data_IF_011107976957
#
_entry.id   IF_011107976957
#
_cell.length_a   1.000
_cell.length_b   1.000
_cell.length_c   1.000
_cell.angle_alpha   90.00
_cell.angle_beta   90.00
_cell.angle_gamma   90.00
#
_symmetry.space_group_name_H-M   'P 1'
#
loop_
_entity.id
_entity.type
_entity.pdbx_description
1 polymer ?
#
# COMPACT_ATOMS: atom_id res chain seq x y z
N UNK A 1 12.96 8.07 30.73
CA UNK A 1 12.67 7.27 29.91
C UNK A 1 13.19 6.09 30.76
N UNK A 2 12.33 4.99 30.86
CA UNK A 2 12.45 4.08 30.97
C UNK A 2 13.75 3.10 30.48
N UNK A 3 14.12 2.23 31.42
CA UNK A 3 15.13 1.23 30.54
C UNK A 3 14.36 0.31 29.70
N UNK A 4 15.21 -0.11 28.27
CA UNK A 4 14.73 -0.96 27.52
C UNK A 4 14.63 -2.45 27.64
N UNK A 5 13.46 -2.98 27.72
CA UNK A 5 14.08 -4.63 27.86
C UNK A 5 14.65 -5.33 27.14
N UNK A 6 15.21 -6.13 27.64
CA UNK A 6 16.04 -7.01 26.92
C UNK A 6 15.82 -7.21 25.39
N UNK A 7 14.39 -7.74 25.28
CA UNK A 7 14.06 -7.70 24.16
C UNK A 7 13.99 -6.55 22.87
N UNK A 8 13.49 -5.15 23.37
CA UNK A 8 13.83 -4.10 22.81
C UNK A 8 15.39 -3.98 22.32
N UNK A 9 16.36 -4.39 23.15
CA UNK A 9 17.80 -3.83 22.85
C UNK A 9 18.01 -4.92 21.86
N UNK A 10 17.72 -6.27 21.71
CA UNK A 10 17.81 -7.04 20.32
C UNK A 10 17.51 -6.65 19.73
N UNK A 11 16.01 -6.24 19.27
CA UNK A 11 15.20 -5.38 17.79
C UNK A 11 15.96 -4.40 17.99
N UNK A 12 17.00 -3.36 18.38
CA UNK A 12 17.54 -2.19 17.94
C UNK A 12 18.72 -2.64 17.54
N UNK A 13 19.92 -3.61 18.15
CA UNK A 13 20.80 -4.36 17.63
C UNK A 13 20.65 -4.64 16.31
N UNK A 14 19.24 -5.99 16.01
CA UNK A 14 19.11 -6.20 14.97
C UNK A 14 19.01 -5.14 13.71
N UNK A 15 18.17 -3.88 14.03
CA UNK A 15 18.14 -2.70 12.96
C UNK A 15 19.11 -2.14 12.33
N UNK A 16 20.19 -2.48 13.81
CA UNK A 16 21.42 -1.40 13.09
C UNK A 16 22.34 -2.91 12.32
N UNK A 17 22.13 -4.00 12.64
CA UNK A 17 22.83 -5.16 11.68
C UNK A 17 22.47 -5.04 10.34
N UNK A 18 20.92 -5.00 10.53
CA UNK A 18 20.02 -4.69 8.94
C UNK A 18 20.63 -3.68 8.18
N UNK A 19 20.46 -2.60 8.62
CA UNK A 19 21.45 -1.08 7.63
C UNK A 19 22.30 -1.65 7.65
N UNK A 20 23.43 -1.67 8.16
CA UNK A 20 24.92 -2.14 8.06
C UNK A 20 24.76 -3.48 6.88
N UNK A 21 24.07 -4.64 6.98
CA UNK A 21 24.23 -5.57 5.84
C UNK A 21 23.91 -5.01 4.60
N UNK A 22 23.08 -3.78 4.82
CA UNK A 22 22.12 -3.15 3.22
C UNK A 22 22.78 -2.03 2.90
N UNK A 23 24.27 -2.04 3.22
CA UNK A 23 25.02 -0.82 2.78
C UNK A 23 25.57 -1.28 1.54
N UNK A 24 25.42 -0.77 0.56
CA UNK A 24 25.88 -0.94 -1.11
C UNK A 24 24.80 -1.74 -1.50
N UNK A 25 23.24 -1.60 -1.21
CA UNK A 25 22.10 -2.44 -1.87
C UNK A 25 21.30 -0.96 -2.19
N UNK A 26 20.87 -0.93 -3.03
CA UNK A 26 19.67 0.49 -3.60
C UNK A 26 18.62 0.19 -3.14
N UNK A 27 17.94 1.04 -2.09
CA UNK A 27 16.69 0.78 -1.27
C UNK A 27 16.48 -0.38 -0.53
N UNK A 28 17.79 -0.56 -0.10
CA UNK A 28 17.57 -1.66 1.05
C UNK A 28 17.58 -1.02 2.44
N UNK A 29 18.27 -0.22 2.86
CA UNK A 29 17.88 0.51 4.31
C UNK A 29 16.58 1.60 4.38
N UNK A 30 15.72 1.99 3.26
CA UNK A 30 14.65 2.74 3.08
C UNK A 30 13.59 1.41 2.94
N UNK A 31 13.56 0.43 3.11
CA UNK A 31 12.59 -0.69 2.67
C UNK A 31 13.10 -1.29 4.35
N UNK A 32 14.41 -1.30 4.76
CA UNK A 32 14.64 -1.84 6.32
C UNK A 32 13.80 -0.60 7.09
N UNK A 33 13.65 0.64 7.11
CA UNK A 33 13.15 1.80 8.02
C UNK A 33 11.66 1.74 7.80
N UNK A 34 11.19 1.75 6.39
CA UNK A 34 10.01 1.58 6.44
C UNK A 34 9.07 0.40 7.21
N UNK A 35 9.70 -0.82 7.08
CA UNK A 35 9.38 -1.62 7.88
C UNK A 35 9.31 -2.20 9.55
N UNK A 36 10.73 -1.29 9.70
CA UNK A 36 10.53 -1.27 11.07
C UNK A 36 9.52 0.11 11.79
N UNK A 37 9.27 1.45 11.50
CA UNK A 37 8.14 2.42 11.56
C UNK A 37 7.12 1.34 11.54
N UNK A 38 6.23 0.54 11.02
CA UNK A 38 5.38 0.09 10.72
C UNK A 38 4.99 -0.82 11.99
N UNK A 39 5.97 -1.39 12.03
CA UNK A 39 5.51 -2.07 13.52
C UNK A 39 6.43 -1.50 14.67
N UNK A 40 6.72 -0.66 14.45
CA UNK A 40 6.66 0.65 15.96
C UNK A 40 5.63 0.76 16.56
N UNK A 41 4.32 0.52 15.81
CA UNK A 41 3.10 1.22 16.61
C UNK A 41 2.53 -0.03 17.79
N UNK A 42 3.21 -1.35 17.40
CA UNK A 42 3.07 -2.38 18.00
C UNK A 42 2.54 -2.25 19.53
N UNK A 43 2.00 -2.60 20.28
CA UNK A 43 1.88 -2.27 22.05
C UNK A 43 2.60 -2.90 22.60
N UNK A 44 3.15 -2.81 23.51
CA UNK A 44 4.77 -3.46 24.21
C UNK A 44 4.10 -4.97 24.64
N UNK A 45 2.68 -4.73 24.85
CA UNK A 45 2.28 -6.32 25.87
C UNK A 45 2.04 -7.27 24.34
N UNK A 46 2.06 -6.86 23.14
CA UNK A 46 1.99 -7.90 21.98
C UNK A 46 3.59 -9.02 21.88
N UNK A 47 4.07 -9.14 23.00
CA UNK A 47 5.43 -10.21 22.94
C UNK A 47 5.14 -11.14 21.77
N UNK A 48 4.84 -11.61 21.64
CA UNK A 48 4.27 -12.60 20.72
C UNK A 48 4.69 -12.34 19.52
N UNK A 49 3.84 -10.94 18.89
CA UNK A 49 4.27 -10.68 17.41
C UNK A 49 5.41 -10.16 17.34
N UNK A 50 5.87 -9.50 18.31
CA UNK A 50 6.91 -8.41 18.31
C UNK A 50 8.70 -9.65 18.22
N UNK A 51 8.29 -10.68 18.96
CA UNK A 51 9.42 -11.73 18.77
C UNK A 51 9.55 -12.64 17.25
N UNK A 52 8.32 -12.90 17.42
CA UNK A 52 7.68 -13.31 15.31
C UNK A 52 8.30 -12.45 14.31
N UNK A 53 8.42 -11.37 14.63
CA UNK A 53 8.93 -10.15 13.73
C UNK A 53 10.42 -10.17 14.21
N UNK A 54 10.76 -10.17 14.81
CA UNK A 54 12.20 -10.01 15.35
C UNK A 54 13.37 -11.55 14.95
N UNK A 55 12.22 -12.68 15.71
CA UNK A 55 12.83 -13.73 14.72
C UNK A 55 12.44 -14.18 13.03
N UNK A 56 11.96 -13.62 12.29
CA UNK A 56 11.74 -13.40 10.95
C UNK A 56 12.56 -12.45 10.86
N UNK A 57 13.13 -11.23 11.14
CA UNK A 57 14.19 -10.45 10.67
C UNK A 57 15.71 -10.86 10.99
N UNK A 58 16.03 -11.70 12.03
CA UNK A 58 17.22 -12.56 11.76
C UNK A 58 17.80 -13.56 11.13
N UNK A 59 16.05 -13.98 10.22
CA UNK A 59 16.40 -14.88 9.08
C UNK A 59 16.87 -13.64 7.78
N UNK A 60 16.41 -12.86 7.57
CA UNK A 60 16.19 -11.64 7.05
C UNK A 60 17.60 -11.25 7.08
N UNK A 61 18.35 -10.83 7.56
CA UNK A 61 19.98 -10.62 7.99
C UNK A 61 20.64 -11.85 7.81
N UNK A 62 20.32 -13.04 8.41
CA UNK A 62 21.15 -14.55 7.96
C UNK A 62 21.35 -14.29 6.11
N UNK A 63 20.36 -14.38 5.95
CA UNK A 63 19.86 -14.87 4.35
C UNK A 63 20.88 -13.35 3.44
N UNK A 64 20.73 -11.88 3.93
CA UNK A 64 21.89 -10.66 3.56
C UNK A 64 23.28 -11.24 3.56
N UNK A 65 23.88 -11.76 4.67
CA UNK A 65 25.05 -12.02 5.10
C UNK A 65 25.86 -12.98 3.84
N UNK A 66 24.66 -14.21 3.91
CA UNK A 66 25.28 -15.54 3.20
C UNK A 66 25.65 -15.39 1.67
N UNK A 67 25.59 -14.00 1.11
CA UNK A 67 25.39 -13.91 -0.62
C UNK A 67 24.78 -14.15 -1.45
N UNK A 68 23.90 -14.76 -0.95
CA UNK A 68 22.59 -15.84 -1.84
C UNK A 68 21.36 -14.94 -2.01
N UNK A 69 21.93 -13.47 -1.01
CA UNK A 69 20.39 -12.66 -1.82
C UNK A 69 20.07 -11.84 -2.80
N UNK A 70 20.06 -12.27 -3.83
CA UNK A 70 19.55 -11.98 -4.66
C UNK A 70 18.14 -10.95 -4.43
N UNK A 71 18.50 -9.54 -4.50
CA UNK A 71 17.42 -8.44 -4.47
C UNK A 71 16.30 -8.76 -3.65
N UNK A 72 16.31 -8.65 -1.94
CA UNK A 72 15.03 -7.64 -1.91
C UNK A 72 13.75 -9.03 -1.55
N UNK A 73 13.73 -9.96 -2.11
CA UNK A 73 12.98 -11.28 -1.56
C UNK A 73 12.52 -11.65 -0.65
N UNK A 74 13.47 -11.23 0.28
CA UNK A 74 13.70 -11.83 1.69
C UNK A 74 12.64 -10.68 2.63
N UNK A 75 12.45 -9.37 2.40
CA UNK A 75 11.51 -8.71 2.83
C UNK A 75 10.19 -8.74 2.04
N UNK A 76 9.72 -9.77 1.57
CA UNK A 76 8.34 -10.02 1.09
C UNK A 76 7.24 -9.71 1.65
N UNK A 77 6.55 -8.42 1.40
CA UNK A 77 5.56 -7.94 2.44
C UNK A 77 4.74 -8.70 2.11
N UNK A 78 4.47 -9.49 3.27
CA UNK A 78 2.96 -10.23 3.71
C UNK A 78 2.14 -9.08 3.97
N UNK A 79 1.30 -8.74 3.37
CA UNK A 79 0.23 -8.26 3.76
C UNK A 79 -0.41 -9.19 4.54
N UNK A 80 -0.70 -8.42 6.04
CA UNK A 80 -1.31 -8.78 7.02
C UNK A 80 -2.98 -8.53 6.35
N UNK A 81 -4.14 -9.27 6.19
CA UNK A 81 -5.12 -8.93 5.95
C UNK A 81 -5.57 -7.80 7.01
N UNK A 82 -6.20 -6.58 6.60
CA UNK A 82 -6.16 -5.99 7.63
C UNK A 82 -7.86 -6.13 7.91
N UNK A 83 -7.48 -6.60 9.60
CA UNK A 83 -8.64 -6.63 10.29
C UNK A 83 -9.65 -5.44 10.27
N UNK A 84 -11.05 -6.07 9.51
CA UNK A 84 -12.07 -4.99 8.96
C UNK A 84 -11.95 -3.82 10.08
N UNK A 85 -12.11 -2.88 10.08
CA UNK A 85 -12.81 -1.60 10.18
C UNK A 85 -13.96 -1.15 9.14
N UNK A 86 -14.96 -2.08 10.09
CA UNK A 86 -16.98 -1.88 9.53
C UNK A 86 -16.58 -0.32 9.63
N UNK A 87 -17.00 0.67 8.17
CA UNK A 87 -17.54 1.69 8.05
C UNK A 87 -18.40 1.31 6.68
N UNK A 88 -19.83 1.55 6.81
CA UNK A 88 -20.34 0.88 5.21
C UNK A 88 -20.49 2.25 4.10
N UNK A 89 -20.39 1.87 3.40
CA UNK A 89 -20.67 2.76 2.29
C UNK A 89 -20.15 1.81 0.68
N UNK A 90 -21.38 1.31 0.00
CA UNK A 90 -22.32 0.72 -1.04
C UNK A 90 -20.97 0.82 -1.98
N UNK A 91 -20.90 -0.16 -3.13
CA UNK A 91 -20.51 -0.24 -4.24
C UNK A 91 -21.98 0.31 -5.23
N UNK A 92 -22.23 1.11 -5.92
CA UNK A 92 -23.67 1.27 -6.54
C UNK A 92 -23.79 2.79 -7.20
N UNK A 93 -23.62 2.57 -8.05
CA UNK A 93 -24.49 3.96 -9.09
C UNK A 93 -23.84 3.53 -10.36
N UNK A 94 -24.66 2.59 -11.13
CA UNK A 94 -24.88 2.50 -12.24
C UNK A 94 -25.85 4.07 -13.07
N UNK A 95 -25.42 4.54 -13.74
CA UNK A 95 -26.61 5.19 -14.07
C UNK A 95 -27.66 4.53 -15.15
N UNK A 96 -28.72 3.77 -15.21
CA UNK A 96 -29.20 3.27 -16.11
C UNK A 96 -29.96 4.32 -16.94
N UNK A 97 -30.62 3.64 -17.86
CA UNK A 97 -31.23 4.68 -19.10
C UNK A 97 -32.69 4.79 -18.45
N UNK A 98 -33.34 5.96 -19.07
CA UNK A 98 -34.53 6.40 -18.46
C UNK A 98 -35.12 7.81 -18.81
N UNK A 99 -35.81 7.82 -19.86
CA UNK A 99 -36.96 8.99 -20.50
C UNK A 99 -36.76 10.09 -20.01
N UNK A 100 -36.51 11.02 -21.19
CA UNK A 100 -37.58 12.35 -21.02
C UNK A 100 -38.48 13.38 -20.22
N UNK A 101 -38.71 14.46 -20.62
CA UNK A 101 -39.32 15.01 -21.56
C UNK A 101 -39.03 16.44 -22.23
N UNK A 102 -39.26 16.96 -23.96
CA UNK A 102 -39.95 17.84 -23.94
C UNK A 102 -39.60 19.30 -23.53
N UNK A 103 -39.20 20.14 -24.43
CA UNK A 103 -39.41 21.07 -25.99
C UNK A 103 -38.79 21.58 -26.32
N UNK A 104 -39.30 22.86 -27.57
CA UNK A 104 -38.61 22.34 -28.77
C UNK A 104 -38.13 23.93 -29.22
N UNK A 105 -37.09 24.04 -30.87
CA UNK A 105 -36.78 25.17 -31.61
C UNK A 105 -35.40 24.55 -31.34
N UNK A 106 -34.61 24.37 -33.13
CA UNK A 106 -34.86 25.11 -33.82
C UNK A 106 -35.19 24.62 -35.27
N UNK A 107 -36.06 24.90 -36.02
CA UNK A 107 -36.16 24.68 -37.68
C UNK A 107 -35.38 25.60 -38.01
N UNK A 108 -34.14 24.88 -38.78
CA UNK A 108 -33.17 25.36 -40.53
C UNK A 108 -33.63 24.69 -41.61
N UNK A 109 -34.80 24.61 -41.91
CA UNK A 109 -34.86 23.93 -42.78
C UNK A 109 -35.29 24.81 -43.96
N UNK A 110 -33.68 25.45 -44.77
CA UNK A 110 -33.25 26.11 -45.27
C UNK A 110 -34.67 26.47 -46.84
N UNK A 111 -34.66 28.04 -47.72
CA UNK A 111 -36.02 27.87 -47.83
C UNK A 111 -36.45 27.70 -49.26
N UNK A 112 -37.56 28.16 -49.32
CA UNK A 112 -38.56 28.05 -50.74
C UNK A 112 -37.83 28.81 -51.99
N UNK A 113 -37.99 27.74 -53.23
CA UNK A 113 -38.16 28.71 -54.26
C UNK A 113 -38.68 28.42 -55.06
N UNK A 114 -40.26 28.45 -55.81
CA UNK A 114 -40.41 28.74 -56.83
C UNK A 114 -40.40 30.02 -57.34
N UNK A 115 -40.58 30.44 -58.55
CA UNK A 115 -41.55 30.01 -59.79
C UNK A 115 -41.44 29.59 -61.35
N UNK A 116 -42.90 29.32 -61.39
CA UNK A 116 -43.73 29.24 -62.79
C UNK A 116 -43.12 29.38 -63.89
N UNK A 117 -43.52 28.84 -65.07
CA UNK A 117 -42.81 28.38 -66.21
C UNK A 117 -43.61 28.17 -68.03
N UNK A 118 -44.60 28.43 -67.89
CA UNK A 118 -45.47 27.35 -69.29
C UNK A 118 -45.72 25.82 -69.61
#
# INVERSE_FOLDING_TARGET
>A
MSRPSRLQRQILSLYRELLRAGRGKPGAEARVRAEFRQHACLPRSDVLRIEYLYRRGRRQLQLLRSGHATAMGAFVRQRSPTQESSGAGAPGTQPDNGDGPRNPLDGMRSPETPPDGR
#
